data_IF_834127061700
#
_entry.id   IF_834127061700
#
_cell.length_a   1.000
_cell.length_b   1.000
_cell.length_c   1.000
_cell.angle_alpha   90.00
_cell.angle_beta   90.00
_cell.angle_gamma   90.00
#
_symmetry.space_group_name_H-M   'P 1'
#
loop_
_entity.id
_entity.type
_entity.pdbx_description
1 polymer ?
#
# COMPACT_ATOMS: atom_id res chain seq x y z
N UNK A 1 -3.22 -7.02 -3.62
CA UNK A 1 -3.28 -5.93 -2.04
C UNK A 1 -2.04 -6.32 -1.09
N UNK A 2 -1.42 -5.56 -0.59
CA UNK A 2 -0.72 -5.48 0.55
C UNK A 2 -1.00 -4.25 1.65
N UNK A 3 -0.54 -4.97 2.90
CA UNK A 3 -0.55 -4.05 3.72
C UNK A 3 0.69 -3.85 4.69
N UNK A 4 1.10 -2.26 4.64
CA UNK A 4 1.69 -1.42 5.11
C UNK A 4 1.74 -0.59 6.41
N UNK A 5 2.44 -0.75 7.32
CA UNK A 5 2.75 -0.17 8.37
C UNK A 5 3.46 0.69 8.35
N UNK A 6 3.03 2.14 8.52
CA UNK A 6 4.30 3.13 8.47
C UNK A 6 4.70 3.68 10.20
N UNK A 7 5.72 4.29 10.07
CA UNK A 7 6.20 4.45 11.30
C UNK A 7 6.77 6.14 10.85
N UNK A 8 7.14 6.58 12.17
CA UNK A 8 7.91 7.70 12.16
C UNK A 8 9.48 7.78 12.28
N UNK A 9 10.00 8.34 11.42
CA UNK A 9 11.87 7.77 11.08
C UNK A 9 12.36 8.08 12.09
N UNK A 10 12.19 9.21 13.15
CA UNK A 10 13.04 9.98 13.97
C UNK A 10 12.77 9.04 15.44
N UNK A 11 11.44 8.87 15.72
CA UNK A 11 11.35 7.96 17.06
C UNK A 11 10.88 6.41 16.96
N UNK A 12 11.50 6.09 15.33
CA UNK A 12 10.33 4.57 15.04
C UNK A 12 8.78 4.49 15.64
N UNK A 13 8.38 5.54 16.16
CA UNK A 13 6.68 4.77 16.86
C UNK A 13 5.77 4.61 15.37
N UNK A 14 4.66 3.78 16.00
CA UNK A 14 4.25 3.59 14.92
C UNK A 14 2.87 4.54 14.91
N UNK A 15 2.38 5.18 13.66
CA UNK A 15 2.13 5.68 12.90
C UNK A 15 0.82 5.42 12.37
N UNK A 16 0.39 4.50 11.85
CA UNK A 16 -0.89 4.24 10.87
C UNK A 16 -0.62 3.07 9.79
N UNK A 17 -1.68 2.08 9.95
CA UNK A 17 -1.38 1.13 8.79
C UNK A 17 -2.36 1.47 7.55
N UNK A 18 -1.30 1.47 6.42
CA UNK A 18 -2.15 1.64 5.27
C UNK A 18 -2.18 0.25 4.17
N UNK A 19 -3.47 0.73 3.43
CA UNK A 19 -3.36 -1.26 2.40
C UNK A 19 -2.83 0.23 0.86
N UNK A 20 -2.38 -0.91 0.24
CA UNK A 20 -1.70 -0.62 -0.94
C UNK A 20 -2.25 -1.79 -2.21
N UNK A 21 -2.84 -1.09 -3.14
CA UNK A 21 -3.74 -2.15 -4.00
C UNK A 21 -2.49 -1.75 -5.35
N UNK A 22 -2.46 -3.32 -6.27
CA UNK A 22 -1.43 -3.36 -7.42
C UNK A 22 -2.39 -2.42 -8.45
N UNK A 23 -1.05 -1.89 -8.94
CA UNK A 23 -1.60 -0.88 -10.41
C UNK A 23 -0.92 -1.70 -11.61
N UNK A 24 -1.92 -2.07 -12.55
CA UNK A 24 -1.76 -2.83 -13.96
C UNK A 24 -0.95 -1.71 -15.15
N UNK A 25 0.29 -2.26 -14.90
CA UNK A 25 1.30 -1.57 -15.96
C UNK A 25 0.66 -2.17 -17.77
N UNK A 26 0.83 -1.65 -18.30
CA UNK A 26 0.72 -2.30 -19.67
C UNK A 26 2.30 -2.94 -20.20
N UNK A 27 1.92 -3.92 -20.44
CA UNK A 27 3.22 -4.28 -21.40
C UNK A 27 3.35 -3.88 -22.97
N UNK A 28 4.26 -3.08 -23.51
CA UNK A 28 3.86 -3.32 -24.79
C UNK A 28 5.18 -3.69 -25.57
N UNK A 29 4.87 -4.79 -26.71
CA UNK A 29 6.05 -5.11 -27.16
C UNK A 29 5.93 -5.10 -28.90
N UNK A 30 7.48 -4.21 -28.97
CA UNK A 30 6.94 -3.99 -30.86
C UNK A 30 7.14 -5.13 -32.14
N UNK A 31 6.11 -5.14 -32.72
CA UNK A 31 6.14 -6.19 -32.91
C UNK A 31 6.13 -5.90 -35.08
N UNK A 32 6.91 -6.42 -35.85
CA UNK A 32 6.75 -6.28 -36.87
C UNK A 32 5.86 -6.73 -38.25
N UNK A 33 5.23 -5.99 -38.58
CA UNK A 33 3.92 -6.79 -39.53
C UNK A 33 4.56 -6.24 -40.91
N UNK A 34 4.03 -7.06 -41.60
CA UNK A 34 3.96 -7.11 -43.31
C UNK A 34 2.91 -7.25 -43.81
N UNK A 35 2.21 -5.55 -44.59
CA UNK A 35 1.29 -6.22 -45.14
C UNK A 35 1.04 -5.90 -46.84
N UNK A 36 0.19 -6.34 -47.40
CA UNK A 36 -0.04 -5.50 -48.82
C UNK A 36 -0.63 -4.78 -49.13
N UNK A 37 0.06 -3.60 -49.41
CA UNK A 37 -0.32 -2.38 -49.73
C UNK A 37 -0.81 -1.81 -51.37
N UNK A 38 -1.56 -1.66 -51.95
CA UNK A 38 -1.80 -1.69 -53.59
C UNK A 38 -1.52 -0.09 -53.89
N UNK A 39 -0.23 0.28 -54.26
CA UNK A 39 0.72 1.86 -54.66
C UNK A 39 -0.08 1.99 -56.08
N UNK A 40 -1.15 3.41 -56.46
CA UNK A 40 -0.87 3.76 -57.81
C UNK A 40 -0.34 4.17 -58.41
N UNK A 41 -0.02 3.78 -59.57
CA UNK A 41 1.55 3.78 -60.47
C UNK A 41 0.30 4.26 -62.08
N UNK A 42 0.84 5.28 -62.62
CA UNK A 42 0.62 5.75 -64.09
C UNK A 42 1.45 5.06 -64.94
N UNK A 43 0.84 4.27 -66.04
CA UNK A 43 1.88 3.81 -67.07
C UNK A 43 1.47 4.32 -67.99
N UNK A 44 2.30 4.25 -69.18
CA UNK A 44 2.15 4.74 -70.21
C UNK A 44 1.78 3.68 -71.21
N UNK A 45 0.57 3.08 -71.70
CA UNK A 45 0.07 2.43 -73.14
C UNK A 45 0.12 2.68 -74.44
N UNK A 46 0.89 2.52 -75.24
CA UNK A 46 0.75 2.34 -76.39
C UNK A 46 -0.60 1.21 -77.12
N UNK A 47 -1.43 1.99 -77.19
CA UNK A 47 -3.18 1.63 -78.04
C UNK A 47 -3.13 2.04 -79.60
N UNK A 48 -3.94 1.15 -80.34
CA UNK A 48 -3.72 1.70 -81.83
C UNK A 48 -5.35 1.81 -81.66
N UNK A 49 -5.39 3.21 -82.04
CA UNK A 49 -6.87 3.64 -82.36
C UNK A 49 -7.29 3.42 -83.96
N UNK A 50 -8.21 2.79 -84.12
CA UNK A 50 -8.70 2.87 -85.51
C UNK A 50 -10.27 3.46 -85.76
N UNK A 51 -9.81 5.00 -86.77
CA UNK A 51 -10.98 5.68 -86.52
C UNK A 51 -11.03 5.93 -88.40
N UNK A 52 -12.35 6.55 -88.68
CA UNK A 52 -13.06 6.73 -90.15
C UNK A 52 -12.40 8.08 -90.50
N UNK A 53 -11.78 8.27 -91.27
CA UNK A 53 -11.46 9.13 -92.29
C UNK A 53 -12.62 10.11 -92.83
N UNK A 54 -12.38 11.36 -93.12
CA UNK A 54 -13.43 12.15 -94.15
C UNK A 54 -13.62 11.36 -95.14
N UNK A 55 -12.78 10.64 -95.83
CA UNK A 55 -13.20 10.14 -97.42
C UNK A 55 -13.86 8.47 -96.51
N UNK A 56 -14.39 7.74 -95.91
CA UNK A 56 -14.50 6.92 -95.67
C UNK A 56 -13.47 5.70 -95.28
N UNK A 57 -12.92 6.00 -95.34
CA UNK A 57 -11.44 5.27 -95.10
C UNK A 57 -10.87 4.99 -93.84
N UNK A 58 -10.63 3.30 -93.28
CA UNK A 58 -10.38 3.28 -91.69
C UNK A 58 -8.80 3.64 -91.49
N UNK A 59 -8.75 4.49 -90.87
CA UNK A 59 -6.78 4.84 -90.69
C UNK A 59 -6.68 4.22 -89.20
N UNK A 60 -5.46 3.70 -89.21
CA UNK A 60 -5.03 3.60 -88.02
C UNK A 60 -3.80 4.29 -87.29
N UNK A 61 -3.63 4.83 -85.76
CA UNK A 61 -3.18 5.43 -85.45
C UNK A 61 -2.63 5.46 -84.17
N UNK A 62 -1.62 4.96 -83.94
CA UNK A 62 -0.49 4.85 -82.38
C UNK A 62 -0.50 5.77 -81.19
N UNK A 63 -1.62 5.87 -80.34
CA UNK A 63 -1.40 6.70 -79.26
C UNK A 63 -0.95 5.89 -77.76
N UNK A 64 -0.45 7.25 -77.22
CA UNK A 64 -0.07 6.70 -75.95
C UNK A 64 -1.10 6.93 -74.87
N UNK A 65 -1.81 6.59 -74.80
CA UNK A 65 -2.84 6.07 -72.97
C UNK A 65 -2.46 6.27 -71.93
N UNK A 66 -2.54 7.04 -70.94
CA UNK A 66 -2.07 7.11 -69.83
C UNK A 66 -2.91 5.94 -68.93
N UNK A 67 -2.78 5.23 -68.13
CA UNK A 67 -4.10 4.19 -67.36
C UNK A 67 -3.02 4.01 -66.11
N UNK A 68 -4.11 4.15 -65.05
CA UNK A 68 -3.94 3.65 -63.95
C UNK A 68 -3.82 2.19 -63.48
N UNK A 69 -2.51 1.85 -62.86
CA UNK A 69 -2.07 0.81 -62.79
C UNK A 69 -1.94 0.47 -60.60
N UNK A 70 -2.92 -0.60 -60.62
CA UNK A 70 -2.40 -0.72 -58.88
C UNK A 70 -1.18 -1.50 -58.93
N UNK A 71 -0.56 -1.11 -58.32
CA UNK A 71 0.85 -2.31 -58.13
C UNK A 71 0.95 -2.51 -56.18
N UNK A 72 0.90 -4.12 -55.96
CA UNK A 72 0.87 -4.44 -54.66
C UNK A 72 2.27 -4.56 -54.41
N UNK A 73 2.78 -4.23 -52.96
CA UNK A 73 4.09 -4.00 -52.27
C UNK A 73 3.98 -3.98 -51.24
N UNK A 74 4.61 -5.15 -50.76
CA UNK A 74 4.72 -5.32 -49.21
C UNK A 74 5.27 -4.31 -48.40
N UNK A 75 4.53 -3.94 -47.78
CA UNK A 75 4.71 -2.71 -46.44
C UNK A 75 5.60 -3.38 -44.99
N UNK A 76 6.62 -3.78 -44.70
CA UNK A 76 6.86 -3.46 -43.24
C UNK A 76 7.14 -2.64 -42.30
N UNK A 77 5.91 -2.87 -41.28
CA UNK A 77 5.37 -1.19 -40.18
C UNK A 77 5.80 -1.85 -38.62
N UNK A 78 6.65 -1.39 -37.91
CA UNK A 78 6.65 -1.90 -36.76
C UNK A 78 5.60 -1.10 -35.85
N UNK A 79 4.73 -1.86 -35.03
CA UNK A 79 3.15 -1.81 -34.27
C UNK A 79 3.48 -1.74 -32.99
N UNK A 80 3.45 -1.01 -31.76
CA UNK A 80 3.10 -1.18 -30.69
C UNK A 80 2.07 -2.14 -30.23
N UNK A 81 2.04 -3.56 -29.90
CA UNK A 81 1.16 -4.26 -29.84
C UNK A 81 0.73 -4.56 -28.68
N UNK A 82 -0.03 -4.27 -28.11
CA UNK A 82 -0.26 -5.14 -25.98
C UNK A 82 -0.03 -6.06 -25.43
N UNK A 83 1.19 -6.66 -25.02
CA UNK A 83 1.55 -7.95 -24.61
C UNK A 83 1.41 -8.49 -23.47
N UNK A 84 0.17 -7.71 -22.78
CA UNK A 84 -0.58 -8.07 -21.36
C UNK A 84 0.07 -7.04 -20.37
N UNK A 85 -0.25 -7.16 -19.19
CA UNK A 85 -0.08 -6.20 -17.84
C UNK A 85 0.62 -7.17 -16.93
N UNK A 86 1.49 -6.16 -16.22
CA UNK A 86 2.42 -6.58 -14.96
C UNK A 86 1.54 -6.04 -14.21
N UNK A 87 1.61 -6.32 -12.84
CA UNK A 87 1.32 -6.16 -11.58
C UNK A 87 2.55 -4.76 -10.88
N UNK A 88 2.19 -3.58 -10.52
CA UNK A 88 3.20 -3.16 -9.80
C UNK A 88 2.60 -2.26 -8.61
N UNK A 89 3.44 -2.36 -7.33
CA UNK A 89 2.79 -1.47 -6.50
C UNK A 89 3.75 -0.47 -6.36
N UNK A 90 2.60 0.90 -5.81
CA UNK A 90 3.45 1.96 -5.83
C UNK A 90 3.57 1.87 -4.22
N UNK A 91 4.98 1.79 -3.80
CA UNK A 91 4.98 2.06 -2.70
C UNK A 91 5.32 3.30 -2.40
N UNK A 92 4.73 3.78 -1.12
CA UNK A 92 4.99 5.44 -0.65
C UNK A 92 6.35 5.92 -0.25
N UNK A 93 6.57 6.48 -0.45
CA UNK A 93 8.02 7.81 0.42
C UNK A 93 8.55 7.92 1.30
N UNK A 94 7.38 7.58 2.07
CA UNK A 94 7.69 7.72 3.70
C UNK A 94 7.82 5.68 4.27
N UNK A 95 8.89 6.15 5.37
CA UNK A 95 9.36 4.85 6.21
C UNK A 95 7.55 4.01 6.32
N UNK A 96 8.18 2.98 6.32
CA UNK A 96 7.22 1.50 6.30
C UNK A 96 8.17 0.38 6.28
N UNK A 97 7.18 -0.86 6.98
CA UNK A 97 7.07 -2.08 6.72
C UNK A 97 6.16 -2.95 6.27
N UNK A 98 6.59 -3.93 5.68
CA UNK A 98 5.39 -5.05 5.82
C UNK A 98 5.13 -5.96 6.84
N UNK A 99 6.07 -5.84 7.94
CA UNK A 99 5.75 -6.43 9.20
C UNK A 99 4.64 -6.56 9.93
N UNK A 100 3.97 -7.29 10.24
CA UNK A 100 2.68 -6.91 11.08
C UNK A 100 3.10 -6.52 12.57
N UNK A 101 2.29 -5.48 13.06
CA UNK A 101 2.58 -5.12 14.62
C UNK A 101 2.34 -6.09 15.64
N UNK A 102 2.75 -6.59 16.56
CA UNK A 102 3.20 -7.70 17.27
C UNK A 102 1.27 -7.17 18.40
N UNK A 103 0.77 -7.95 18.24
CA UNK A 103 -0.44 -8.16 19.39
C UNK A 103 0.12 -8.40 20.35
N UNK A 104 -0.61 -7.92 21.51
CA UNK A 104 -0.94 -7.07 22.06
C UNK A 104 -0.55 -5.17 22.56
N UNK A 105 0.21 -5.33 22.03
CA UNK A 105 1.13 -4.54 22.30
C UNK A 105 0.84 -2.56 21.92
N UNK A 106 0.41 -1.67 22.47
CA UNK A 106 0.14 -0.12 21.75
C UNK A 106 1.77 0.61 22.02
N UNK A 107 1.06 0.78 20.38
CA UNK A 107 2.50 1.55 20.16
C UNK A 107 3.65 1.20 20.04
N UNK A 108 3.66 0.01 19.19
CA UNK A 108 5.56 -0.65 19.15
C UNK A 108 6.17 0.54 18.59
N UNK A 109 7.26 0.41 18.87
CA UNK A 109 8.52 1.52 18.04
C UNK A 109 9.34 0.21 17.10
N UNK A 110 9.49 0.83 15.64
CA UNK A 110 10.48 -0.13 14.86
C UNK A 110 11.73 0.20 14.67
N UNK A 111 12.76 -0.41 15.11
CA UNK A 111 14.56 -0.48 15.23
C UNK A 111 15.46 -0.63 13.80
N UNK A 112 14.35 -0.89 12.94
CA UNK A 112 14.69 -1.31 11.45
C UNK A 112 14.49 -2.85 10.91
N UNK A 113 14.62 -3.63 11.83
CA UNK A 113 14.32 -4.89 11.73
C UNK A 113 12.83 -5.52 11.83
N UNK A 114 12.36 -5.17 13.38
CA UNK A 114 11.07 -5.78 14.47
C UNK A 114 10.43 -4.82 14.71
N UNK A 115 9.18 -4.60 15.09
CA UNK A 115 8.53 -3.75 16.25
C UNK A 115 8.91 -4.31 17.52
N UNK A 116 9.95 -3.53 18.20
CA UNK A 116 10.30 -3.52 19.99
C UNK A 116 9.04 -3.34 20.82
N UNK A 117 8.40 -4.40 21.62
CA UNK A 117 7.60 -4.39 22.18
C UNK A 117 7.50 -2.63 23.55
N UNK A 118 6.21 -2.47 22.96
CA UNK A 118 6.09 -0.94 24.73
C UNK A 118 5.35 -1.55 25.60
N UNK A 119 5.24 -0.28 26.67
CA UNK A 119 4.69 -0.92 27.88
C UNK A 119 3.10 -1.43 27.48
N UNK A 120 2.54 -2.06 27.47
CA UNK A 120 1.13 -2.63 27.66
C UNK A 120 0.10 -1.41 28.48
N UNK A 121 -1.11 -0.92 28.10
CA UNK A 121 -2.22 -0.51 28.74
C UNK A 121 -2.31 -0.94 30.27
N UNK A 122 -2.45 -1.69 30.35
CA UNK A 122 -2.80 -3.07 31.59
C UNK A 122 -1.79 -2.47 32.69
N UNK A 123 -0.28 -2.44 32.00
CA UNK A 123 0.87 -1.52 32.74
C UNK A 123 1.15 -0.74 33.20
N UNK A 124 0.21 0.41 32.08
CA UNK A 124 0.05 2.12 32.37
C UNK A 124 -0.50 2.12 33.21
N UNK A 125 -1.65 1.11 33.38
CA UNK A 125 -2.40 1.42 34.53
C UNK A 125 -2.66 0.41 35.72
N UNK A 126 -1.32 -0.14 35.54
CA UNK A 126 -1.06 -0.39 36.82
C UNK A 126 -0.09 0.09 37.82
N UNK A 127 0.71 1.38 37.06
CA UNK A 127 1.40 2.73 36.91
C UNK A 127 0.88 3.45 37.59
N UNK A 128 0.09 3.94 36.60
CA UNK A 128 -1.04 5.53 37.49
C UNK A 128 -2.34 4.77 38.03
N UNK A 129 -2.42 3.44 38.81
CA UNK A 129 -3.09 2.87 40.28
C UNK A 129 -2.19 3.72 41.16
N UNK A 130 -3.22 4.57 41.83
CA UNK A 130 -2.82 5.37 43.21
C UNK A 130 -1.74 4.24 43.77
N UNK A 131 -0.86 4.59 44.35
CA UNK A 131 -0.19 3.35 45.09
C UNK A 131 -1.07 2.95 46.36
N UNK A 132 -1.06 2.30 47.11
CA UNK A 132 -2.14 2.14 48.08
C UNK A 132 -1.89 2.83 49.03
N UNK A 133 -2.24 3.75 49.99
CA UNK A 133 -2.13 4.88 50.44
C UNK A 133 -1.46 4.16 51.58
N UNK A 134 -0.33 4.39 51.83
CA UNK A 134 0.09 3.88 53.27
C UNK A 134 -0.76 4.10 54.27
N UNK A 135 -0.92 3.43 55.39
CA UNK A 135 -2.47 4.02 56.17
C UNK A 135 -1.96 5.10 56.70
N UNK A 136 -2.40 6.23 56.77
CA UNK A 136 -2.81 7.70 57.19
C UNK A 136 -1.65 7.37 58.47
N UNK A 137 -0.62 8.34 58.58
CA UNK A 137 -0.05 8.56 60.20
C UNK A 137 -1.56 8.74 61.07
N UNK A 138 -2.77 9.48 60.94
CA UNK A 138 -3.97 9.15 61.76
C UNK A 138 -4.41 7.94 62.12
N UNK A 139 -4.59 6.96 61.13
CA UNK A 139 -5.07 5.67 61.41
C UNK A 139 -3.66 4.77 62.39
N UNK A 140 -2.76 4.55 62.17
CA UNK A 140 -1.53 4.08 62.67
C UNK A 140 -2.22 4.53 64.16
N UNK A 141 -1.91 6.31 64.34
CA UNK A 141 -2.43 6.89 65.28
C UNK A 141 -3.79 6.12 66.45
N UNK A 142 -4.63 6.48 65.58
CA UNK A 142 -6.03 5.18 66.47
C UNK A 142 -5.74 4.08 66.51
N UNK A 143 -4.67 3.06 65.53
CA UNK A 143 -4.34 1.70 66.11
C UNK A 143 -3.69 1.72 67.29
N UNK A 144 -2.68 2.44 67.69
CA UNK A 144 -1.99 2.41 68.79
C UNK A 144 -3.08 3.14 69.90
N UNK A 145 -3.76 3.82 69.88
CA UNK A 145 -4.15 4.49 70.94
C UNK A 145 -5.58 3.48 71.38
N UNK A 146 -6.10 2.39 70.59
CA UNK A 146 -6.64 1.21 70.33
C UNK A 146 -6.20 0.35 71.46
N UNK A 147 -5.04 -0.01 71.01
CA UNK A 147 -3.80 -1.04 71.77
C UNK A 147 -3.62 -0.37 72.84
N UNK A 148 -3.47 0.93 73.39
CA UNK A 148 -3.14 1.26 74.54
C UNK A 148 -3.88 1.42 75.28
N UNK A 149 -5.38 1.52 74.87
CA UNK A 149 -6.30 1.47 75.47
C UNK A 149 -6.95 0.31 76.64
N UNK A 150 -6.87 -0.87 75.45
CA UNK A 150 -6.66 -1.78 75.40
C UNK A 150 -5.70 -2.24 76.64
N UNK A 151 -4.62 -2.20 76.68
CA UNK A 151 -3.38 -2.54 77.50
C UNK A 151 -3.51 -2.02 78.54
N UNK A 152 -4.32 -0.80 78.67
CA UNK A 152 -5.01 0.19 79.89
C UNK A 152 -6.12 -1.23 80.50
N UNK A 153 -6.99 -1.26 80.02
CA UNK A 153 -8.28 -1.95 80.45
C UNK A 153 -7.91 -3.44 80.74
N UNK A 154 -6.99 -4.12 80.49
CA UNK A 154 -6.58 -5.43 80.91
C UNK A 154 -5.78 -5.43 82.10
N UNK A 155 -5.02 -4.33 82.28
CA UNK A 155 -4.07 -4.03 83.41
C UNK A 155 -5.17 -3.41 84.83
N UNK A 156 -6.48 -2.81 84.35
CA UNK A 156 -6.94 -2.17 85.32
C UNK A 156 -8.03 -3.31 86.17
N UNK A 157 -8.44 -4.50 85.08
CA UNK A 157 -9.06 -5.34 84.97
C UNK A 157 -8.26 -6.64 86.11
N UNK A 158 -7.01 -6.70 85.70
CA UNK A 158 -6.59 -7.52 86.46
C UNK A 158 -6.44 -6.76 87.91
N UNK A 159 -6.09 -5.51 88.05
CA UNK A 159 -5.57 -5.04 89.28
C UNK A 159 -6.95 -4.95 90.27
N UNK A 160 -7.80 -5.13 89.80
CA UNK A 160 -9.81 -4.88 90.77
C UNK A 160 -10.16 -6.60 90.96
N UNK A 161 -9.08 -7.68 90.02
CA UNK A 161 -9.27 -8.99 90.33
C UNK A 161 -8.28 -9.16 91.89
N UNK A 162 -7.35 -8.63 92.30
CA UNK A 162 -6.53 -8.89 93.33
C UNK A 162 -7.29 -7.83 94.25
N UNK A 163 -7.78 -6.75 94.20
CA UNK A 163 -8.74 -6.43 95.56
C UNK A 163 -9.67 -7.08 95.56
N UNK A 164 -10.22 -7.97 95.49
CA UNK A 164 -11.46 -8.99 95.84
C UNK A 164 -11.30 -9.71 96.45
N UNK A 165 -9.95 -10.23 97.16
CA UNK A 165 -9.44 -11.46 97.16
C UNK A 165 -8.75 -11.48 98.97
N UNK A 166 -8.80 -9.67 99.45
CA UNK A 166 -8.43 -9.45 100.40
C UNK A 166 -9.43 -9.24 101.48
#
# INVERSE_FOLDING_TARGET
>A
MKTLYLYDKETGAFTETKMISPVFKSLNKLEETKRPFDIPEIITVKTTHRYLDTDGNYQEKEVEQKKLQYKSVELSYQEEVSDGYTEIYEYPDYPYTELPLPVPNWKPVWDGEKWLETITEEELEEMNKPKPQEPSELEQFKKKLALTEKALDDLIMDNNAYKKEL
#
